data_IF_500023381283
#
_entry.id   IF_500023381283
#
_cell.length_a   1.000
_cell.length_b   1.000
_cell.length_c   1.000
_cell.angle_alpha   90.00
_cell.angle_beta   90.00
_cell.angle_gamma   90.00
#
_symmetry.space_group_name_H-M   'P 1'
#
loop_
_entity.id
_entity.type
_entity.pdbx_description
1 polymer ?
#
# COMPACT_ATOMS: atom_id res chain seq x y z
N UNK A 1 -2.78 -7.84 5.95
CA UNK A 1 -3.70 -7.28 7.19
C UNK A 1 -4.58 -8.76 7.12
N UNK A 2 -4.65 -9.53 8.23
CA UNK A 2 -5.04 -10.74 8.45
C UNK A 2 -6.72 -9.85 8.57
N UNK A 3 -7.68 -11.13 7.17
CA UNK A 3 -8.51 -10.58 7.15
C UNK A 3 -9.75 -12.05 7.95
N UNK A 4 -10.81 -11.96 8.96
CA UNK A 4 -11.46 -13.34 8.92
C UNK A 4 -12.37 -13.47 7.47
N UNK A 5 -12.70 -14.79 7.07
CA UNK A 5 -13.89 -14.80 5.94
C UNK A 5 -14.76 -14.02 5.89
N UNK A 6 -15.01 -13.16 4.84
CA UNK A 6 -15.97 -12.16 3.78
C UNK A 6 -15.75 -11.20 4.97
N UNK A 7 -14.64 -10.61 5.66
CA UNK A 7 -14.37 -9.48 6.25
C UNK A 7 -13.95 -8.49 5.19
N UNK A 8 -14.55 -7.19 5.76
CA UNK A 8 -14.48 -6.23 4.69
C UNK A 8 -13.30 -5.00 4.77
N UNK A 9 -12.45 -4.38 4.38
CA UNK A 9 -11.66 -3.56 4.57
C UNK A 9 -11.74 -1.83 4.37
N UNK A 10 -12.29 -1.38 5.17
CA UNK A 10 -12.33 0.37 4.59
C UNK A 10 -11.17 1.38 4.99
N UNK A 11 -10.71 1.32 3.91
CA UNK A 11 -9.39 2.14 4.23
C UNK A 11 -9.35 3.51 3.96
N UNK A 12 -8.03 4.10 4.97
CA UNK A 12 -8.05 5.78 4.58
C UNK A 12 -6.86 6.00 5.51
N UNK A 13 -6.37 7.07 4.65
CA UNK A 13 -4.45 7.42 5.13
C UNK A 13 -4.92 9.09 5.61
N UNK A 14 -4.31 9.28 6.54
CA UNK A 14 -3.61 10.47 7.35
C UNK A 14 -2.27 10.92 6.41
N UNK A 15 -2.27 12.11 5.95
CA UNK A 15 -0.62 12.57 5.45
C UNK A 15 -0.74 13.41 6.36
N UNK A 16 0.46 12.57 7.23
CA UNK A 16 1.60 13.41 8.14
C UNK A 16 2.40 14.41 7.75
N UNK A 17 2.48 14.65 6.64
CA UNK A 17 3.54 15.77 6.04
C UNK A 17 2.81 17.40 6.36
N UNK A 18 1.30 17.26 6.27
CA UNK A 18 0.27 18.39 6.61
C UNK A 18 -0.04 18.26 7.86
N UNK A 19 0.33 17.79 8.91
CA UNK A 19 0.47 17.84 10.64
C UNK A 19 1.66 18.64 10.98
N UNK A 20 2.72 18.55 9.96
CA UNK A 20 4.24 19.10 10.72
C UNK A 20 3.73 20.62 11.11
N UNK A 21 3.91 21.51 11.82
CA UNK A 21 4.29 22.81 11.97
C UNK A 21 5.86 22.86 11.43
N UNK A 22 6.10 23.37 10.52
CA UNK A 22 7.15 23.48 9.76
C UNK A 22 8.05 24.37 10.63
N UNK A 23 7.49 25.57 11.23
CA UNK A 23 8.49 26.87 11.63
C UNK A 23 9.03 26.02 12.92
N UNK A 24 8.63 25.79 13.75
CA UNK A 24 8.58 25.05 15.20
C UNK A 24 9.01 23.45 14.84
N UNK A 25 9.39 22.89 13.73
CA UNK A 25 9.83 21.75 13.46
C UNK A 25 8.95 20.56 14.22
N UNK A 26 7.95 20.94 14.50
CA UNK A 26 7.20 19.52 15.82
C UNK A 26 5.93 19.31 14.91
N UNK A 27 4.95 18.35 15.52
CA UNK A 27 3.53 18.06 14.96
C UNK A 27 2.55 18.88 15.48
N UNK A 28 1.54 19.29 14.72
CA UNK A 28 0.33 20.49 15.27
C UNK A 28 -0.17 19.08 15.55
N UNK A 29 -0.41 18.69 16.84
CA UNK A 29 -1.08 17.39 17.42
C UNK A 29 -2.71 17.54 17.79
N UNK A 30 -3.26 18.95 17.86
CA UNK A 30 -4.47 19.31 18.14
C UNK A 30 -5.38 18.69 16.49
N UNK A 31 -4.50 19.61 15.13
CA UNK A 31 -4.85 18.77 14.41
C UNK A 31 -4.84 18.10 13.63
N UNK A 32 -3.92 16.98 14.37
CA UNK A 32 -3.78 15.68 14.33
C UNK A 32 -4.58 15.28 14.71
N UNK A 33 -5.32 15.18 15.86
CA UNK A 33 -6.43 14.69 17.08
C UNK A 33 -7.88 14.99 16.00
N UNK A 34 -8.02 16.28 15.55
CA UNK A 34 -9.31 16.73 14.73
C UNK A 34 -9.14 15.70 13.70
N UNK A 35 -8.35 15.72 12.79
CA UNK A 35 -7.84 14.61 11.65
C UNK A 35 -8.48 13.20 11.75
N UNK A 36 -8.18 13.03 13.01
CA UNK A 36 -7.81 11.26 12.85
C UNK A 36 -9.48 11.22 13.79
N UNK A 37 -10.26 11.67 14.63
CA UNK A 37 -11.53 11.73 14.90
C UNK A 37 -12.42 12.18 13.46
N UNK A 38 -12.43 12.86 12.44
CA UNK A 38 -13.37 13.28 11.39
C UNK A 38 -12.67 11.88 10.79
N UNK A 39 -11.72 10.87 9.98
CA UNK A 39 -11.54 10.05 9.83
C UNK A 39 -12.28 8.86 10.09
N UNK A 40 -11.69 8.42 11.55
CA UNK A 40 -12.76 7.55 11.95
C UNK A 40 -14.20 7.76 11.38
N UNK A 41 -14.49 8.70 12.34
CA UNK A 41 -16.35 8.75 11.76
C UNK A 41 -16.39 8.74 10.33
N UNK A 42 -15.66 9.18 9.43
CA UNK A 42 -16.06 8.80 8.01
C UNK A 42 -15.69 7.52 7.45
N UNK A 43 -14.71 6.60 8.19
CA UNK A 43 -14.93 5.16 7.93
C UNK A 43 -15.74 4.86 8.47
N UNK A 44 -16.16 5.15 9.85
CA UNK A 44 -17.42 4.64 10.07
C UNK A 44 -18.80 4.35 9.22
N UNK A 45 -19.26 5.83 8.78
CA UNK A 45 -19.74 5.90 7.89
C UNK A 45 -20.14 5.42 6.58
N UNK A 46 -18.56 5.18 6.14
CA UNK A 46 -18.40 4.32 4.99
C UNK A 46 -19.19 2.52 4.82
N UNK A 47 -19.00 2.41 6.24
CA UNK A 47 -19.82 0.98 5.80
C UNK A 47 -20.98 0.89 5.99
N UNK A 48 -21.85 2.04 6.57
CA UNK A 48 -23.53 1.68 5.85
C UNK A 48 -23.78 2.45 4.56
N UNK A 49 -23.00 2.95 4.20
CA UNK A 49 -22.96 3.17 2.99
C UNK A 49 -22.49 2.23 1.93
N UNK A 50 -21.55 1.56 2.11
CA UNK A 50 -20.72 0.18 0.90
C UNK A 50 -22.44 -0.49 0.46
N UNK A 51 -21.93 -0.36 -0.97
CA UNK A 51 -23.15 -1.61 -1.16
C UNK A 51 -22.28 -2.85 -1.23
N UNK A 52 -22.84 -3.97 -0.69
CA UNK A 52 -22.63 -5.36 -0.53
C UNK A 52 -22.98 -6.43 -1.31
N UNK A 53 -22.68 -7.23 -2.12
CA UNK A 53 -23.07 -7.84 -3.32
C UNK A 53 -23.18 -9.17 -2.53
N UNK A 54 -22.51 -10.11 -1.40
CA UNK A 54 -22.37 -11.08 -1.14
C UNK A 54 -23.62 -10.19 -0.06
N UNK A 55 -24.38 -11.15 0.23
CA UNK A 55 -25.08 -11.08 1.85
C UNK A 55 -23.58 -11.75 3.18
N UNK A 56 -22.75 -12.65 3.02
CA UNK A 56 -22.13 -12.92 4.08
C UNK A 56 -21.01 -11.57 4.31
N UNK A 57 -20.79 -10.98 2.91
CA UNK A 57 -19.88 -9.82 3.24
C UNK A 57 -20.55 -8.81 3.97
N UNK A 58 -22.17 -8.56 4.06
CA UNK A 58 -22.89 -7.62 4.67
C UNK A 58 -22.74 -7.83 5.94
N UNK A 59 -23.23 -8.93 6.11
CA UNK A 59 -23.18 -9.44 7.60
C UNK A 59 -22.30 -9.11 8.56
N UNK A 60 -21.00 -9.75 7.83
CA UNK A 60 -19.88 -9.59 8.78
C UNK A 60 -19.47 -8.25 8.61
N UNK A 61 -19.48 -7.27 7.62
CA UNK A 61 -18.95 -5.84 7.82
C UNK A 61 -19.77 -4.93 8.78
N UNK A 62 -20.98 -5.87 8.71
CA UNK A 62 -21.69 -4.84 9.55
C UNK A 62 -21.61 -5.16 11.28
N UNK A 63 -21.20 -6.47 11.24
CA UNK A 63 -21.23 -6.66 12.52
C UNK A 63 -19.98 -6.94 13.08
N UNK A 64 -18.70 -6.80 12.46
CA UNK A 64 -17.38 -6.57 12.83
C UNK A 64 -17.42 -5.04 13.18
N UNK A 65 -17.67 -4.00 12.05
CA UNK A 65 -17.17 -2.52 11.98
C UNK A 65 -16.13 -2.18 11.28
N UNK A 66 -15.35 -3.55 10.97
CA UNK A 66 -13.77 -3.17 10.77
C UNK A 66 -13.66 -1.74 9.61
N UNK A 67 -12.72 -1.21 10.39
CA UNK A 67 -12.10 0.10 9.84
C UNK A 67 -10.28 -0.44 9.77
N UNK A 68 -9.52 0.55 8.82
CA UNK A 68 -8.10 0.65 8.63
C UNK A 68 -7.58 2.03 8.04
N UNK A 69 -7.28 3.06 9.32
CA UNK A 69 -7.15 4.13 9.70
C UNK A 69 -5.10 4.20 9.52
N UNK A 70 -5.01 4.17 8.41
CA UNK A 70 -3.15 4.35 7.95
C UNK A 70 -3.02 6.06 7.96
N UNK A 71 -1.02 5.66 7.14
CA UNK A 71 -0.48 7.25 6.88
C UNK A 71 -0.52 7.63 5.58
N UNK A 72 0.37 8.33 5.35
CA UNK A 72 1.40 8.64 4.15
C UNK A 72 2.26 9.95 4.51
N UNK A 73 3.56 9.76 3.88
CA UNK A 73 4.38 10.96 4.30
C UNK A 73 4.68 10.70 5.59
N UNK A 74 4.93 9.78 6.99
CA UNK A 74 5.92 9.51 7.34
C UNK A 74 7.44 10.39 7.12
N UNK A 75 7.93 10.00 6.51
CA UNK A 75 9.45 10.59 6.07
C UNK A 75 9.65 11.74 5.73
N UNK A 76 8.44 12.36 5.17
CA UNK A 76 8.09 14.35 4.86
C UNK A 76 8.30 14.84 6.59
N UNK A 77 7.12 14.02 7.68
CA UNK A 77 6.83 14.48 8.87
C UNK A 77 8.42 14.58 9.65
N UNK A 78 9.13 13.53 9.78
CA UNK A 78 10.39 13.20 10.69
C UNK A 78 11.55 14.16 9.87
N UNK A 79 11.45 14.65 8.35
CA UNK A 79 12.48 15.51 7.90
C UNK A 79 12.08 17.19 8.62
N UNK A 80 10.57 17.14 8.08
CA UNK A 80 10.16 18.40 8.92
C UNK A 80 10.57 18.67 10.93
N UNK A 81 10.29 17.67 10.99
CA UNK A 81 10.79 17.18 12.76
C UNK A 81 12.18 17.49 12.76
N UNK A 82 13.07 17.83 11.78
CA UNK A 82 14.72 17.70 11.77
C UNK A 82 15.24 16.47 12.54
N UNK A 83 14.52 15.83 12.25
CA UNK A 83 15.22 14.29 13.00
C UNK A 83 15.64 13.21 11.68
N UNK A 84 16.67 12.08 11.61
CA UNK A 84 16.96 11.19 10.25
C UNK A 84 16.09 9.93 10.57
N UNK A 85 15.59 9.56 9.86
CA UNK A 85 14.31 8.27 9.23
C UNK A 85 15.66 7.49 10.16
N UNK A 86 15.08 6.26 10.99
CA UNK A 86 15.61 5.12 11.71
C UNK A 86 16.79 5.55 13.03
N UNK A 87 16.98 6.86 13.17
CA UNK A 87 17.58 7.23 13.94
C UNK A 87 17.21 6.87 15.52
N UNK A 88 17.75 6.32 16.45
CA UNK A 88 17.03 6.59 17.79
C UNK A 88 16.20 7.64 18.49
N UNK A 89 16.49 8.85 18.01
CA UNK A 89 15.76 10.18 18.08
C UNK A 89 14.55 10.07 17.50
N UNK A 90 14.57 9.48 16.42
CA UNK A 90 13.58 9.22 15.47
C UNK A 90 12.51 8.42 16.15
N UNK A 91 12.82 7.40 16.08
CA UNK A 91 12.65 6.08 16.82
C UNK A 91 11.71 6.40 18.11
N UNK A 92 12.24 7.31 19.12
CA UNK A 92 11.13 8.04 20.27
C UNK A 92 10.40 8.19 19.48
N UNK A 93 10.69 9.72 18.71
CA UNK A 93 9.40 10.38 18.05
C UNK A 93 8.37 9.79 17.12
N UNK A 94 8.47 8.41 16.74
CA UNK A 94 7.74 8.02 15.84
C UNK A 94 6.98 7.09 17.14
N UNK A 95 7.46 6.74 17.83
CA UNK A 95 6.53 6.12 19.15
C UNK A 95 5.64 6.70 19.60
N UNK A 96 6.09 8.09 20.04
CA UNK A 96 4.90 8.87 20.54
C UNK A 96 4.31 9.39 19.40
N UNK A 97 4.61 9.41 18.40
CA UNK A 97 3.34 9.82 17.18
C UNK A 97 2.68 8.47 16.82
N UNK A 98 2.65 7.84 17.05
CA UNK A 98 2.01 6.23 16.77
C UNK A 98 1.42 5.90 17.96
N UNK A 99 1.71 6.05 18.97
CA UNK A 99 0.98 5.98 20.50
C UNK A 99 -0.21 7.23 20.65
N UNK A 100 0.09 8.63 19.92
CA UNK A 100 -1.15 9.25 20.15
C UNK A 100 -2.16 8.76 18.69
N UNK A 101 -1.56 8.33 17.66
CA UNK A 101 -2.85 8.17 16.79
C UNK A 101 -3.51 6.82 17.18
N UNK A 102 -2.88 6.38 18.26
CA UNK A 102 -4.12 4.75 18.60
C UNK A 102 -4.80 5.23 19.68
N UNK A 103 -4.36 5.92 20.36
CA UNK A 103 -4.96 5.83 21.67
C UNK A 103 -6.07 7.55 20.83
N UNK A 104 -5.78 8.28 19.95
CA UNK A 104 -7.19 9.08 19.22
C UNK A 104 -7.83 8.53 18.93
N UNK A 105 -7.49 7.58 17.75
CA UNK A 105 -8.13 6.88 17.19
C UNK A 105 -9.40 5.59 17.73
N UNK A 106 -8.99 5.05 19.12
CA UNK A 106 -9.80 4.59 20.14
C UNK A 106 -10.70 5.42 21.08
N UNK A 107 -10.28 6.52 21.01
CA UNK A 107 -11.09 7.25 21.92
C UNK A 107 -12.10 7.62 21.09
N UNK A 108 -11.88 8.32 19.66
CA UNK A 108 -13.02 8.42 18.68
C UNK A 108 -13.92 7.55 18.42
N UNK A 109 -13.69 6.18 18.29
CA UNK A 109 -14.53 5.14 18.26
C UNK A 109 -15.41 4.52 19.35
N UNK A 110 -14.82 5.22 20.91
CA UNK A 110 -15.33 4.95 21.82
C UNK A 110 -16.73 5.93 21.81
N UNK A 111 -16.63 7.38 21.65
CA UNK A 111 -17.08 8.41 21.34
C UNK A 111 -18.34 8.53 20.44
N UNK A 112 -18.29 7.64 18.92
CA UNK A 112 -18.84 6.64 18.45
C UNK A 112 -19.91 6.21 19.12
N UNK A 113 -19.31 5.07 19.76
CA UNK A 113 -20.19 3.94 20.88
C UNK A 113 -20.91 4.40 21.59
N UNK A 114 -21.13 5.59 22.26
CA UNK A 114 -21.81 6.58 23.15
C UNK A 114 -23.12 7.03 21.94
N UNK A 115 -22.76 7.43 20.71
CA UNK A 115 -23.38 7.73 19.89
C UNK A 115 -24.07 7.12 19.12
N UNK A 116 -23.92 5.95 19.03
CA UNK A 116 -24.49 4.58 17.89
C UNK A 116 -24.52 3.58 18.32
N UNK A 117 -23.79 3.21 19.36
CA UNK A 117 -23.40 1.96 19.97
C UNK A 117 -22.28 0.98 19.47
N UNK A 118 -22.02 0.20 20.65
CA UNK A 118 -20.49 -0.55 19.81
C UNK A 118 -20.68 -1.53 18.76
N UNK A 119 -19.95 -2.05 18.43
CA UNK A 119 -20.15 -2.96 17.22
C UNK A 119 -20.95 -4.47 17.44
N UNK A 120 -21.68 -4.81 16.93
CA UNK A 120 -22.95 -5.52 17.33
C UNK A 120 -22.10 -7.17 17.61
N UNK A 121 -20.88 -7.53 16.88
CA UNK A 121 -20.30 -8.67 17.04
C UNK A 121 -19.74 -8.62 19.09
N UNK A 122 -19.36 -7.44 19.50
CA UNK A 122 -19.16 -7.38 20.91
C UNK A 122 -20.09 -7.76 21.60
N UNK A 123 -21.28 -7.18 21.16
CA UNK A 123 -22.27 -7.48 21.86
C UNK A 123 -22.99 -8.21 22.03
N UNK A 124 -22.93 -9.33 20.97
CA UNK A 124 -23.68 -10.60 20.43
C UNK A 124 -22.80 -11.40 21.06
N UNK A 125 -21.61 -11.61 20.34
CA UNK A 125 -20.63 -12.71 20.68
C UNK A 125 -19.66 -12.77 21.84
N UNK A 126 -19.30 -11.33 21.82
CA UNK A 126 -18.33 -10.94 22.31
C UNK A 126 -17.91 -10.80 24.09
N UNK A 127 -16.77 -10.26 24.53
CA UNK A 127 -17.23 -9.82 26.12
C UNK A 127 -15.86 -8.37 25.85
N UNK A 128 -16.23 -7.38 26.40
CA UNK A 128 -15.81 -6.63 26.71
C UNK A 128 -14.58 -6.44 27.49
N UNK A 129 -14.89 -7.43 28.48
CA UNK A 129 -13.47 -7.65 29.81
C UNK A 129 -12.37 -8.43 28.72
N UNK A 130 -13.25 -9.11 27.63
CA UNK A 130 -12.10 -10.62 26.69
C UNK A 130 -11.60 -9.68 25.72
N UNK A 131 -12.41 -8.30 25.52
CA UNK A 131 -11.58 -7.68 24.71
C UNK A 131 -10.68 -6.57 25.43
N UNK A 132 -10.30 -6.08 25.98
CA UNK A 132 -9.62 -5.45 26.84
C UNK A 132 -8.70 -6.23 27.07
N UNK A 133 -8.18 -7.80 27.68
CA UNK A 133 -7.72 -8.64 28.01
C UNK A 133 -7.23 -9.27 26.27
N UNK A 134 -6.89 -8.90 25.59
CA UNK A 134 -6.22 -9.28 24.15
C UNK A 134 -4.93 -8.77 24.55
N UNK A 135 -3.75 -9.73 23.93
CA UNK A 135 -2.51 -8.96 23.93
C UNK A 135 -1.77 -7.45 23.07
N UNK A 136 -2.82 -6.50 22.53
CA UNK A 136 -2.89 -6.04 22.01
C UNK A 136 -3.74 -4.73 22.69
N UNK A 137 -4.65 -4.59 23.35
CA UNK A 137 -5.23 -4.24 24.26
C UNK A 137 -4.90 -3.89 25.79
N UNK A 138 -3.73 -4.95 26.07
CA UNK A 138 -3.33 -5.00 27.32
C UNK A 138 -2.08 -3.78 27.49
N UNK A 139 -1.33 -3.58 26.56
CA UNK A 139 -0.57 -2.33 26.32
C UNK A 139 -1.39 -0.94 26.21
N UNK A 140 -2.42 -0.95 26.27
CA UNK A 140 -3.20 0.32 25.96
C UNK A 140 -3.63 1.36 27.47
N UNK A 141 -3.42 2.26 26.85
CA UNK A 141 -3.52 3.40 28.39
C UNK A 141 -4.87 2.73 29.43
N UNK A 142 -4.94 2.52 30.87
CA UNK A 142 -5.94 2.17 31.77
C UNK A 142 -7.34 3.11 31.27
N UNK A 143 -7.12 4.39 31.12
CA UNK A 143 -8.32 5.40 30.59
C UNK A 143 -8.92 4.91 29.49
N UNK A 144 -8.21 3.98 28.37
CA UNK A 144 -9.09 3.51 26.99
C UNK A 144 -9.79 1.85 27.58
N UNK A 145 -9.40 1.57 28.37
CA UNK A 145 -9.47 -0.15 28.88
C UNK A 145 -10.61 0.16 29.69
N UNK A 146 -10.75 1.26 30.20
CA UNK A 146 -11.81 1.06 31.41
C UNK A 146 -13.10 2.10 30.46
N UNK A 147 -12.64 2.96 29.76
CA UNK A 147 -13.84 3.45 28.91
C UNK A 147 -14.11 2.27 28.16
N UNK A 148 -13.87 1.38 27.10
CA UNK A 148 -14.23 0.69 26.33
C UNK A 148 -15.46 -0.27 27.32
N UNK A 149 -14.86 -0.70 28.45
CA UNK A 149 -15.88 -1.69 29.43
C UNK A 149 -16.93 -0.62 29.56
N UNK A 150 -16.98 0.67 30.28
CA UNK A 150 -18.34 1.37 30.10
C UNK A 150 -19.32 1.67 28.81
N UNK A 151 -18.28 2.03 28.29
CA UNK A 151 -19.53 2.81 26.91
C UNK A 151 -19.28 1.33 25.78
N UNK A 152 -18.74 0.39 25.75
CA UNK A 152 -18.10 -0.53 24.67
C UNK A 152 -16.80 0.55 23.24
N UNK A 153 -17.20 0.24 22.36
CA UNK A 153 -16.13 0.14 21.13
C UNK A 153 -17.09 0.44 19.76
N UNK A 154 -17.13 1.23 18.49
CA UNK A 154 -17.82 1.67 17.40
C UNK A 154 -17.00 0.25 16.53
N UNK A 155 -15.96 0.41 16.52
CA UNK A 155 -15.28 -0.74 15.70
C UNK A 155 -14.39 -2.28 16.22
N UNK A 156 -14.26 -3.11 15.19
CA UNK A 156 -13.24 -3.94 16.08
C UNK A 156 -11.89 -3.60 15.78
N UNK A 157 -11.48 -3.00 14.93
CA UNK A 157 -10.16 -2.74 14.59
C UNK A 157 -10.06 -1.28 13.80
N UNK A 158 -9.28 -0.51 14.07
CA UNK A 158 -9.48 0.99 13.82
C UNK A 158 -7.74 1.24 12.85
N UNK A 159 -6.73 0.46 13.12
CA UNK A 159 -5.26 0.61 12.54
C UNK A 159 -4.94 -0.22 11.76
N UNK A 160 -4.55 0.21 10.40
CA UNK A 160 -4.20 -0.64 8.98
C UNK A 160 -3.21 -0.03 8.55
N UNK A 161 -1.97 0.12 8.68
CA UNK A 161 -0.56 0.77 7.73
C UNK A 161 -1.04 -0.05 6.21
N UNK A 162 -1.90 0.34 5.09
CA UNK A 162 -1.77 -0.12 3.68
C UNK A 162 -0.58 0.42 2.72
N UNK A 163 -0.28 0.27 1.74
CA UNK A 163 0.57 1.04 0.80
C UNK A 163 -0.40 2.11 0.11
N UNK A 164 0.46 3.20 0.19
CA UNK A 164 -0.04 4.32 -0.18
C UNK A 164 0.62 4.80 -1.49
N UNK A 165 1.03 3.33 -2.10
CA UNK A 165 1.66 4.04 -3.61
C UNK A 165 1.23 5.14 -4.49
N UNK A 166 0.04 4.69 -4.61
CA UNK A 166 -0.89 5.84 -5.34
C UNK A 166 -1.20 7.21 -4.84
N UNK A 167 -1.65 6.84 -3.68
CA UNK A 167 -2.11 8.10 -3.12
C UNK A 167 -1.20 9.00 -2.72
N UNK A 168 -0.03 8.69 -2.15
CA UNK A 168 1.10 8.83 -1.53
C UNK A 168 2.25 9.81 -2.53
N UNK A 169 2.19 9.05 -3.74
CA UNK A 169 2.26 9.85 -5.42
C UNK A 169 1.26 11.12 -5.75
N UNK A 170 0.14 10.79 -5.51
CA UNK A 170 -0.99 11.64 -6.21
C UNK A 170 -0.80 13.04 -5.05
N UNK A 171 -0.39 13.04 -4.08
CA UNK A 171 -0.36 14.25 -3.26
C UNK A 171 1.15 14.68 -2.99
N UNK A 172 1.92 14.20 -3.55
CA UNK A 172 3.41 14.76 -3.34
C UNK A 172 4.15 14.41 -1.86
N UNK A 173 3.65 13.13 -1.15
CA UNK A 173 4.45 12.73 -0.12
C UNK A 173 4.91 11.22 -0.06
N UNK A 174 6.08 10.77 0.53
CA UNK A 174 6.39 9.42 1.12
C UNK A 174 4.96 8.49 1.14
N UNK A 175 5.51 7.40 0.95
CA UNK A 175 4.47 6.75 0.70
C UNK A 175 4.34 6.00 2.09
N UNK A 176 3.33 5.60 2.82
CA UNK A 176 3.19 5.10 3.78
C UNK A 176 3.85 5.19 5.30
N UNK A 177 4.21 4.27 5.57
CA UNK A 177 5.70 4.31 6.63
C UNK A 177 6.88 4.71 5.88
N UNK A 178 6.93 4.40 4.75
CA UNK A 178 8.27 4.13 3.64
C UNK A 178 9.11 5.36 3.53
N UNK A 179 10.49 5.43 4.18
CA UNK A 179 11.56 6.43 3.68
C UNK A 179 11.32 6.56 2.16
N UNK A 180 12.08 7.92 1.70
CA UNK A 180 11.96 7.73 0.22
C UNK A 180 12.80 7.09 -0.38
N UNK A 181 12.48 6.31 -1.83
CA UNK A 181 13.19 5.38 -1.93
C UNK A 181 14.60 6.30 -2.54
N UNK A 182 14.24 7.44 -3.44
CA UNK A 182 15.46 8.62 -3.39
C UNK A 182 14.36 9.59 -3.62
N UNK A 183 15.36 10.99 -3.34
CA UNK A 183 14.80 12.08 -3.33
C UNK A 183 15.01 12.88 -4.79
N UNK A 184 15.59 12.26 -5.62
CA UNK A 184 15.51 11.95 -7.41
C UNK A 184 15.63 10.91 -8.06
N UNK A 185 14.40 10.20 -8.50
CA UNK A 185 14.71 8.81 -9.03
C UNK A 185 13.54 9.36 -10.89
N UNK A 186 14.28 7.99 -11.40
CA UNK A 186 13.08 7.57 -12.45
C UNK A 186 12.58 6.43 -12.53
N UNK A 187 11.07 6.85 -12.87
CA UNK A 187 10.18 6.06 -12.78
C UNK A 187 9.68 5.68 -14.14
N UNK A 188 9.67 4.41 -14.15
CA UNK A 188 9.07 3.19 -15.79
C UNK A 188 7.70 3.64 -15.32
N UNK A 189 6.95 4.00 -16.28
CA UNK A 189 5.56 4.13 -16.40
C UNK A 189 5.28 3.00 -17.36
N UNK A 190 4.32 2.37 -17.72
CA UNK A 190 3.33 0.96 -18.35
C UNK A 190 3.34 1.07 -19.65
N UNK A 191 3.90 2.81 -20.09
CA UNK A 191 3.94 3.24 -21.87
C UNK A 191 5.76 3.09 -22.02
N UNK A 192 6.65 2.66 -20.94
CA UNK A 192 7.67 2.23 -20.95
C UNK A 192 8.68 3.68 -20.84
N UNK A 193 7.75 4.90 -20.35
CA UNK A 193 8.48 6.45 -20.17
C UNK A 193 8.81 6.42 -18.85
N UNK A 194 10.32 6.37 -18.97
CA UNK A 194 10.93 7.50 -17.81
C UNK A 194 10.69 8.73 -17.36
N UNK A 195 9.80 9.14 -16.15
CA UNK A 195 9.36 10.24 -15.78
C UNK A 195 10.69 10.35 -14.60
N UNK A 196 11.26 11.49 -14.54
CA UNK A 196 11.83 12.15 -13.25
C UNK A 196 11.10 12.54 -12.23
N UNK A 197 11.02 12.10 -11.01
CA UNK A 197 10.61 12.72 -9.97
C UNK A 197 11.57 13.14 -9.13
N UNK A 198 11.31 14.56 -8.79
CA UNK A 198 11.83 14.82 -7.73
C UNK A 198 11.09 14.94 -6.12
N UNK A 199 11.46 14.90 -5.55
CA UNK A 199 10.74 14.76 -3.77
C UNK A 199 10.63 16.21 -3.78
N UNK A 200 8.91 16.82 -3.53
CA UNK A 200 8.72 18.01 -3.40
C UNK A 200 9.02 18.73 -1.79
N UNK A 201 9.52 17.56 -0.81
CA UNK A 201 9.92 17.86 0.48
C UNK A 201 11.27 18.79 0.40
N UNK A 202 12.51 18.74 -0.54
CA UNK A 202 13.39 19.03 -0.57
C UNK A 202 13.57 20.15 -1.43
N UNK A 203 12.64 20.70 -2.36
CA UNK A 203 12.27 22.22 -2.28
C UNK A 203 11.77 23.21 -1.45
N UNK A 204 11.18 22.53 -0.79
CA UNK A 204 10.37 23.10 0.52
C UNK A 204 10.87 23.55 1.70
N UNK A 205 12.22 22.45 1.91
CA UNK A 205 13.31 22.50 2.56
C UNK A 205 14.25 23.74 2.46
N UNK A 206 14.93 23.71 1.23
CA UNK A 206 15.93 24.32 0.65
C UNK A 206 15.15 26.30 0.67
N UNK A 207 14.27 26.27 0.47
CA UNK A 207 13.50 27.50 0.28
C UNK A 207 13.39 28.18 1.90
N UNK A 208 13.43 27.41 2.92
CA UNK A 208 13.97 27.25 4.48
C UNK A 208 15.22 27.55 4.67
N UNK A 209 15.99 26.80 4.13
CA UNK A 209 17.20 26.88 4.42
C UNK A 209 18.32 27.09 3.36
N UNK A 210 18.11 28.09 2.86
CA UNK A 210 19.27 28.27 1.22
C UNK A 210 20.48 28.35 1.96
N UNK A 211 21.14 27.07 3.19
CA UNK A 211 22.41 27.50 3.28
C UNK A 211 22.30 26.09 2.16
N UNK A 212 21.86 24.55 2.19
CA UNK A 212 21.74 23.93 1.41
C UNK A 212 21.41 24.00 0.17
N UNK A 213 22.42 23.18 -0.53
CA UNK A 213 22.04 22.94 -1.66
C UNK A 213 21.28 21.06 -2.26
N UNK A 214 20.87 21.15 -3.24
CA UNK A 214 20.86 19.57 -3.47
C UNK A 214 21.39 18.54 -3.32
N UNK A 215 23.06 19.23 -3.47
CA UNK A 215 24.13 18.32 -2.91
C UNK A 215 24.54 18.20 -1.79
N UNK A 216 24.06 18.65 -0.95
CA UNK A 216 24.13 19.23 0.40
C UNK A 216 23.78 19.16 1.33
N UNK A 217 22.44 18.40 1.15
CA UNK A 217 21.44 18.42 1.96
C UNK A 217 21.36 17.31 3.51
N UNK A 218 21.25 17.92 4.11
CA UNK A 218 21.46 17.05 5.54
C UNK A 218 21.22 15.80 5.73
N UNK A 219 21.55 15.18 6.34
CA UNK A 219 21.68 13.35 6.73
C UNK A 219 19.99 13.49 7.43
N UNK A 220 19.35 14.47 7.71
CA UNK A 220 17.81 14.04 7.79
C UNK A 220 17.00 13.50 6.46
N UNK A 221 17.99 14.00 5.14
CA UNK A 221 17.64 13.02 3.94
C UNK A 221 18.25 12.35 3.31
N UNK A 222 17.80 11.13 4.62
CA UNK A 222 18.45 9.72 3.92
C UNK A 222 17.44 9.06 3.47
N UNK A 223 18.27 8.24 2.27
CA UNK A 223 16.98 7.22 1.64
C UNK A 223 17.18 6.12 1.92
N UNK A 224 16.09 5.35 1.21
CA UNK A 224 15.52 3.60 1.57
C UNK A 224 16.97 2.92 1.64
N UNK A 225 17.74 3.15 0.64
CA UNK A 225 19.13 2.50 0.40
C UNK A 225 20.24 3.28 1.34
N UNK A 226 20.28 4.00 1.49
CA UNK A 226 21.29 4.40 2.72
C UNK A 226 20.98 4.41 4.18
N UNK A 227 19.91 3.53 4.50
CA UNK A 227 19.61 2.78 5.85
C UNK A 227 19.42 1.96 6.05
N UNK A 228 20.65 1.65 7.22
CA UNK A 228 20.89 -0.46 7.59
C UNK A 228 19.22 -1.06 7.93
N UNK A 229 19.80 -2.49 7.15
CA UNK A 229 18.27 -2.82 7.02
C UNK A 229 17.28 -3.44 8.56
N UNK A 230 18.11 -3.40 9.76
CA UNK A 230 18.06 -2.91 10.90
C UNK A 230 16.84 -1.47 11.44
N UNK A 231 17.37 -0.71 11.23
CA UNK A 231 16.75 0.90 11.03
C UNK A 231 15.68 0.53 10.55
N UNK A 232 15.17 0.21 9.00
CA UNK A 232 13.96 0.10 8.79
C UNK A 232 13.10 -1.22 9.80
N UNK A 233 13.88 -2.74 10.39
CA UNK A 233 13.00 -2.78 11.04
C UNK A 233 12.52 -2.53 12.09
N UNK A 234 13.40 -1.66 12.96
CA UNK A 234 13.41 -1.00 14.20
C UNK A 234 12.01 -0.29 14.02
N UNK A 235 12.01 0.45 13.21
CA UNK A 235 10.88 1.58 12.54
C UNK A 235 9.52 0.54 12.79
N UNK A 236 9.58 -0.34 12.17
CA UNK A 236 8.33 -1.37 11.93
C UNK A 236 7.93 -1.47 13.26
N UNK A 237 8.79 -2.11 13.81
CA UNK A 237 8.58 -3.18 15.51
C UNK A 237 8.07 -2.00 16.11
N UNK A 238 8.56 -0.56 16.53
CA UNK A 238 8.04 0.37 16.83
C UNK A 238 6.49 1.17 16.75
N UNK A 239 6.28 0.39 15.43
CA UNK A 239 5.06 1.54 14.83
C UNK A 239 4.33 0.35 14.99
N UNK A 240 4.66 -0.81 14.68
CA UNK A 240 3.82 -2.24 15.18
C UNK A 240 2.85 -2.11 16.44
N UNK A 241 3.90 -2.06 18.05
CA UNK A 241 3.00 -1.96 19.00
C UNK A 241 1.95 -1.25 19.13
N UNK A 242 1.66 0.00 18.17
CA UNK A 242 0.53 1.10 18.17
C UNK A 242 -0.13 0.57 16.98
N UNK A 243 -0.32 -0.60 16.57
CA UNK A 243 -1.30 -1.09 15.49
C UNK A 243 -1.99 -1.94 15.43
N UNK A 244 -3.18 -2.39 15.94
CA UNK A 244 -3.99 -3.18 15.73
C UNK A 244 -4.08 -4.71 15.20
N UNK A 245 -4.00 -4.18 13.66
CA UNK A 245 -3.92 -5.04 12.53
C UNK A 245 -2.51 -5.28 12.18
N UNK A 246 -1.82 -5.50 10.89
CA UNK A 246 -0.93 -5.45 10.18
C UNK A 246 -0.33 -4.17 9.98
N UNK A 247 1.19 -4.14 9.50
CA UNK A 247 1.53 -2.96 8.56
C UNK A 247 2.24 -3.37 7.59
N UNK A 248 2.24 -3.06 6.14
CA UNK A 248 3.17 -2.87 5.32
C UNK A 248 4.06 -1.86 4.71
N UNK A 249 5.24 -2.52 5.50
CA UNK A 249 6.56 -2.16 5.30
C UNK A 249 7.40 -3.13 4.64
N UNK A 250 8.46 -2.33 3.87
CA UNK A 250 9.71 -2.91 3.30
C UNK A 250 10.71 -2.72 4.28
N UNK A 251 11.59 -3.89 4.44
CA UNK A 251 12.99 -3.77 5.10
C UNK A 251 13.95 -4.11 3.80
N UNK A 252 14.70 -2.78 3.49
CA UNK A 252 14.92 -2.97 2.17
C UNK A 252 16.76 -3.36 2.67
N UNK A 253 17.53 -4.14 2.15
CA UNK A 253 18.62 -5.08 2.31
C UNK A 253 19.45 -4.98 1.29
N UNK A 254 21.03 -4.21 1.43
CA UNK A 254 21.63 -4.24 0.27
C UNK A 254 22.46 -5.83 -0.13
N UNK A 255 22.14 -5.41 -2.11
CA UNK A 255 23.32 -6.59 -2.70
C UNK A 255 23.94 -7.42 -2.51
N UNK A 256 23.75 -9.14 -2.20
CA UNK A 256 24.76 -9.79 -1.44
C UNK A 256 23.92 -10.27 -0.57
N UNK A 257 23.23 -9.77 0.34
CA UNK A 257 22.92 -10.30 1.60
C UNK A 257 22.41 -11.31 1.22
N UNK A 258 22.89 -12.23 2.13
CA UNK A 258 23.14 -13.77 2.25
C UNK A 258 21.72 -13.92 2.91
N UNK A 259 20.82 -15.56 2.46
CA UNK A 259 20.03 -16.27 3.23
C UNK A 259 20.15 -15.82 4.67
N UNK A 260 21.36 -16.29 5.75
CA UNK A 260 21.37 -16.23 6.92
C UNK A 260 21.30 -14.61 7.47
N UNK A 261 21.57 -13.52 6.91
CA UNK A 261 21.09 -12.33 7.07
C UNK A 261 19.55 -12.08 7.27
N UNK A 262 19.28 -12.59 6.19
CA UNK A 262 17.74 -12.29 6.11
C UNK A 262 17.08 -13.14 7.15
N UNK A 263 17.80 -14.59 7.29
CA UNK A 263 17.23 -14.90 8.54
C UNK A 263 17.31 -13.97 10.04
N UNK A 264 17.91 -13.58 10.02
CA UNK A 264 18.64 -13.07 10.97
C UNK A 264 17.72 -11.65 11.48
N UNK A 265 17.21 -10.87 10.02
CA UNK A 265 16.41 -9.90 9.71
C UNK A 265 14.57 -10.32 10.40
N UNK A 266 14.18 -11.70 9.91
CA UNK A 266 12.71 -11.84 10.05
C UNK A 266 12.16 -12.24 11.54
N UNK A 267 14.01 -13.23 12.17
CA UNK A 267 14.48 -12.88 13.64
C UNK A 267 14.15 -11.39 14.38
N UNK A 268 14.70 -10.80 14.35
CA UNK A 268 14.42 -9.34 14.71
C UNK A 268 13.25 -8.92 14.47
N UNK A 269 12.49 -8.88 13.30
CA UNK A 269 11.33 -8.62 12.98
C UNK A 269 10.41 -9.14 14.26
N UNK A 270 10.50 -10.61 14.35
CA UNK A 270 9.96 -11.50 15.20
C UNK A 270 10.03 -11.13 16.77
N UNK A 271 11.05 -11.04 17.04
CA UNK A 271 11.42 -10.79 18.86
C UNK A 271 11.41 -9.38 18.96
N UNK A 272 11.40 -8.51 17.71
CA UNK A 272 10.83 -7.20 17.79
C UNK A 272 8.68 -6.90 18.06
N UNK A 273 7.81 -8.23 17.72
CA UNK A 273 6.50 -8.19 18.24
C UNK A 273 5.94 -7.98 16.54
N UNK A 274 6.92 -7.54 15.54
CA UNK A 274 6.34 -7.70 14.25
C UNK A 274 5.11 -8.31 14.13
N UNK A 275 3.93 -8.14 13.33
CA UNK A 275 3.15 -9.26 12.80
C UNK A 275 3.43 -9.62 11.49
N UNK A 276 3.82 -9.26 10.62
CA UNK A 276 4.54 -9.77 9.56
C UNK A 276 5.71 -8.39 9.63
N UNK A 277 6.75 -9.27 8.13
CA UNK A 277 7.66 -8.20 7.31
C UNK A 277 7.92 -8.55 6.22
N UNK A 278 8.47 -7.71 5.07
CA UNK A 278 8.78 -7.99 3.68
C UNK A 278 10.11 -7.36 3.66
N UNK A 279 11.19 -8.76 3.68
CA UNK A 279 12.04 -8.02 3.36
C UNK A 279 12.70 -8.24 2.32
N UNK A 280 13.34 -7.07 1.36
CA UNK A 280 13.39 -7.03 -0.13
C UNK A 280 14.91 -6.85 -0.04
N UNK A 281 15.85 -7.69 -0.65
CA UNK A 281 17.19 -8.00 -1.32
C UNK A 281 17.39 -7.21 -2.45
N UNK A 282 18.18 -6.33 -2.45
CA UNK A 282 18.85 -5.72 -3.66
C UNK A 282 19.30 -6.10 -4.83
N UNK A 283 18.48 -6.19 -6.09
CA UNK A 283 19.29 -7.23 -7.36
C UNK A 283 18.29 -8.52 -7.29
N UNK A 284 17.50 -8.49 -5.97
CA UNK A 284 16.57 -10.27 -6.22
C UNK A 284 15.39 -10.48 -7.19
N UNK A 285 15.07 -8.86 -7.75
CA UNK A 285 14.56 -9.47 -8.77
C UNK A 285 15.08 -8.92 -10.03
N UNK A 286 14.25 -9.46 -11.40
CA UNK A 286 15.08 -8.92 -12.85
C UNK A 286 14.39 -7.65 -13.44
N UNK A 287 13.31 -7.53 -12.82
CA UNK A 287 12.65 -6.00 -13.00
C UNK A 287 12.51 -4.82 -11.71
N UNK A 288 13.03 -3.54 -11.73
CA UNK A 288 12.94 -3.03 -10.47
C UNK A 288 11.77 -1.47 -11.91
N UNK A 289 10.97 -1.04 -10.68
CA UNK A 289 10.26 -0.14 -11.16
C UNK A 289 10.80 1.30 -11.01
N UNK A 290 12.00 1.49 -10.24
CA UNK A 290 12.43 2.41 -9.58
C UNK A 290 14.02 2.48 -10.14
N UNK A 291 14.47 3.65 -10.40
CA UNK A 291 16.18 3.69 -10.84
C UNK A 291 16.54 5.03 -10.88
N UNK A 292 17.41 4.94 -10.11
CA UNK A 292 18.71 5.78 -9.73
C UNK A 292 19.39 6.89 -11.28
N UNK A 293 19.52 5.64 -12.24
CA UNK A 293 19.74 5.95 -13.59
C UNK A 293 18.62 6.37 -14.88
N UNK A 294 18.75 6.67 -15.60
CA UNK A 294 17.89 6.45 -16.84
C UNK A 294 18.65 5.47 -17.37
N UNK A 295 17.84 4.66 -17.50
CA UNK A 295 18.16 2.88 -17.89
C UNK A 295 17.68 3.33 -19.88
N UNK A 296 18.68 3.24 -20.53
CA UNK A 296 17.73 3.21 -22.06
C UNK A 296 17.40 1.55 -22.16
N UNK A 297 17.91 0.71 -21.57
CA UNK A 297 17.78 -0.70 -21.97
C UNK A 297 16.51 -0.93 -20.74
N UNK A 298 14.83 -1.51 -21.74
CA UNK A 298 13.91 -1.96 -21.14
C UNK A 298 14.39 -3.30 -20.77
N UNK A 299 13.94 -3.74 -18.93
CA UNK A 299 14.13 -5.04 -19.21
C UNK A 299 13.23 -6.15 -20.09
N UNK A 300 13.61 -7.23 -21.09
CA UNK A 300 13.10 -7.90 -21.28
C UNK A 300 12.19 -8.93 -20.37
N UNK A 301 10.98 -8.60 -20.39
CA UNK A 301 9.98 -9.53 -19.87
C UNK A 301 10.62 -11.22 -20.31
N UNK A 302 10.70 -11.79 -19.20
CA UNK A 302 10.99 -13.43 -18.95
C UNK A 302 10.28 -13.95 -20.00
N UNK A 303 10.36 -14.92 -20.87
CA UNK A 303 9.52 -15.74 -21.80
C UNK A 303 9.59 -17.31 -21.01
N UNK A 304 8.21 -18.02 -21.44
CA UNK A 304 8.02 -18.96 -20.42
C UNK A 304 9.13 -19.98 -20.65
N UNK A 305 9.93 -19.82 -21.52
CA UNK A 305 11.44 -20.78 -21.87
C UNK A 305 12.30 -20.64 -20.91
N UNK A 306 12.59 -19.14 -20.35
CA UNK A 306 13.15 -18.87 -19.11
C UNK A 306 13.25 -19.80 -17.85
N UNK A 307 11.80 -20.20 -17.79
CA UNK A 307 10.87 -21.06 -16.37
C UNK A 307 11.63 -22.44 -16.27
N UNK A 308 12.26 -23.05 -17.58
CA UNK A 308 12.53 -24.14 -17.72
C UNK A 308 11.19 -25.22 -18.01
N UNK A 309 10.03 -24.92 -18.59
CA UNK A 309 8.57 -25.20 -19.63
C UNK A 309 9.16 -25.42 -20.88
N UNK A 310 9.97 -26.63 -21.26
CA UNK A 310 10.66 -27.41 -22.18
C UNK A 310 8.56 -27.55 -23.29
N UNK A 311 8.58 -26.87 -24.14
CA UNK A 311 7.87 -26.88 -25.08
C UNK A 311 8.40 -28.34 -26.33
N UNK A 312 7.80 -29.18 -26.82
CA UNK A 312 8.02 -29.79 -27.58
C UNK A 312 7.92 -29.00 -28.81
N UNK A 313 9.20 -28.99 -29.76
CA UNK A 313 9.67 -28.31 -31.20
C UNK A 313 9.49 -29.85 -32.14
N UNK A 314 8.10 -30.05 -32.44
CA UNK A 314 8.37 -31.12 -33.73
C UNK A 314 8.67 -30.39 -35.03
N UNK A 315 10.33 -30.65 -35.52
CA UNK A 315 11.01 -30.37 -36.06
C UNK A 315 10.37 -31.09 -37.38
N UNK A 316 9.57 -30.61 -38.57
CA UNK A 316 9.54 -31.67 -39.84
C UNK A 316 10.84 -30.53 -40.53
N UNK A 317 11.68 -31.39 -41.64
CA UNK A 317 12.34 -30.86 -42.03
C UNK A 317 12.10 -29.97 -43.40
N UNK A 318 12.72 -29.63 -43.82
CA UNK A 318 12.40 -28.30 -45.34
C UNK A 318 12.67 -29.07 -46.60
N UNK A 319 11.67 -29.33 -47.83
CA UNK A 319 12.04 -29.06 -48.92
C UNK A 319 12.59 -27.63 -49.04
N UNK A 320 13.42 -26.85 -50.03
CA UNK A 320 14.20 -26.39 -50.70
C UNK A 320 13.40 -24.42 -50.53
N UNK A 321 14.16 -24.22 -49.35
CA UNK A 321 14.45 -22.65 -50.04
C UNK A 321 13.45 -21.48 -51.14
N UNK A 322 12.74 -21.02 -50.14
CA UNK A 322 12.05 -19.50 -50.58
C UNK A 322 12.36 -18.48 -49.09
N UNK A 323 13.46 -17.24 -49.41
CA UNK A 323 13.67 -16.60 -48.46
C UNK A 323 13.26 -15.14 -48.50
N UNK A 324 11.81 -15.29 -47.49
CA UNK A 324 11.45 -13.99 -46.16
C UNK A 324 12.27 -12.40 -46.91
N UNK A 325 10.77 -11.89 -46.69
CA UNK A 325 10.73 -10.34 -46.57
C UNK A 325 9.25 -10.08 -45.40
N UNK A 326 9.18 -9.23 -44.71
CA UNK A 326 9.03 -8.98 -43.41
C UNK A 326 7.56 -9.24 -42.83
N UNK A 327 7.95 -9.41 -41.74
CA UNK A 327 6.75 -9.90 -40.72
C UNK A 327 6.00 -8.28 -40.36
N UNK A 328 4.47 -8.46 -41.32
CA UNK A 328 3.64 -7.19 -40.99
C UNK A 328 3.31 -7.35 -39.87
N UNK A 329 3.20 -5.97 -38.62
CA UNK A 329 2.85 -5.23 -37.72
C UNK A 329 1.39 -5.46 -37.39
N UNK A 330 0.99 -5.41 -36.32
CA UNK A 330 -0.51 -5.42 -35.90
C UNK A 330 -1.32 -4.61 -36.37
N UNK A 331 -1.10 -3.77 -37.29
CA UNK A 331 -1.76 -2.42 -37.73
C UNK A 331 -2.93 -2.79 -39.03
N UNK A 332 -3.15 -4.39 -38.94
CA UNK A 332 -4.19 -4.53 -40.26
C UNK A 332 -5.14 -5.27 -39.52
N UNK A 333 -5.45 -5.71 -38.88
CA UNK A 333 -6.37 -6.34 -38.18
C UNK A 333 -7.93 -5.86 -37.72
N UNK A 334 -8.74 -5.31 -38.52
CA UNK A 334 -10.13 -4.69 -38.10
C UNK A 334 -11.31 -5.75 -37.26
N UNK A 335 -11.06 -5.07 -35.81
CA UNK A 335 -11.44 -5.55 -34.44
C UNK A 335 -12.21 -4.33 -34.17
N UNK A 336 -13.33 -4.83 -33.71
CA UNK A 336 -14.78 -4.31 -33.82
C UNK A 336 -15.89 -5.29 -33.53
N UNK A 337 -17.01 -4.30 -33.36
CA UNK A 337 -18.18 -5.33 -33.32
C UNK A 337 -19.30 -4.79 -34.41
N UNK A 338 -18.63 -4.71 -35.66
CA UNK A 338 -19.46 -4.86 -36.79
C UNK A 338 -19.30 -6.34 -37.87
N UNK A 339 -19.92 -6.76 -38.12
CA UNK A 339 -20.13 -8.51 -39.09
C UNK A 339 -18.80 -8.04 -40.15
N UNK A 340 -17.61 -9.38 -39.72
CA UNK A 340 -16.57 -9.42 -40.46
C UNK A 340 -15.63 -9.13 -39.59
N UNK A 341 -15.52 -8.45 -38.61
CA UNK A 341 -14.85 -7.99 -37.75
C UNK A 341 -13.84 -9.02 -36.81
N UNK A 342 -12.73 -8.98 -36.30
CA UNK A 342 -12.49 -9.91 -35.32
C UNK A 342 -12.88 -9.33 -34.05
N UNK A 343 -13.60 -10.29 -32.91
CA UNK A 343 -13.83 -10.21 -32.03
C UNK A 343 -13.20 -9.43 -31.04
N UNK A 344 -13.24 -8.08 -30.30
CA UNK A 344 -12.58 -7.53 -29.56
C UNK A 344 -12.67 -8.11 -27.97
N UNK A 345 -13.18 -8.74 -28.24
CA UNK A 345 -12.80 -9.96 -26.66
C UNK A 345 -11.99 -11.00 -26.40
N UNK A 346 -12.44 -11.72 -27.26
CA UNK A 346 -11.58 -13.25 -27.51
C UNK A 346 -10.33 -13.08 -28.56
N UNK A 347 -9.96 -11.99 -29.29
CA UNK A 347 -9.27 -11.73 -30.71
C UNK A 347 -9.22 -12.54 -31.63
N UNK A 348 -10.26 -13.72 -31.35
CA UNK A 348 -9.57 -15.09 -32.26
C UNK A 348 -10.74 -15.47 -33.37
N UNK A 349 -12.24 -15.39 -32.51
CA UNK A 349 -13.51 -15.41 -33.56
C UNK A 349 -14.03 -14.42 -33.88
N UNK A 350 -14.51 -14.15 -35.29
CA UNK A 350 -15.50 -13.63 -36.47
C UNK A 350 -16.84 -13.29 -35.65
N UNK A 351 -17.19 -11.62 -35.84
CA UNK A 351 -18.37 -11.38 -35.56
C UNK A 351 -19.63 -11.92 -36.76
N UNK A 352 -20.27 -12.11 -36.34
CA UNK A 352 -21.69 -12.59 -37.40
C UNK A 352 -22.97 -12.22 -36.93
N UNK A 353 -23.55 -12.10 -37.55
CA UNK A 353 -25.41 -11.78 -37.68
C UNK A 353 -25.82 -13.21 -37.41
N UNK A 354 -26.08 -13.42 -36.02
CA UNK A 354 -27.35 -14.70 -35.42
C UNK A 354 -28.55 -14.08 -34.85
N UNK A 355 -29.49 -14.05 -35.34
CA UNK A 355 -30.77 -13.87 -34.41
C UNK A 355 -31.04 -11.85 -34.67
N UNK A 356 -30.37 -11.11 -35.24
CA UNK A 356 -30.84 -9.90 -35.22
C UNK A 356 -29.91 -9.46 -34.12
N UNK A 357 -28.62 -10.26 -33.79
CA UNK A 357 -27.83 -9.56 -33.21
C UNK A 357 -26.34 -10.06 -34.02
N UNK A 358 -25.19 -9.21 -33.54
CA UNK A 358 -23.95 -9.13 -33.77
C UNK A 358 -23.71 -10.24 -32.69
N UNK A 359 -22.78 -11.46 -33.23
CA UNK A 359 -22.58 -12.41 -32.37
C UNK A 359 -21.23 -12.63 -32.93
N UNK A 360 -20.13 -13.32 -31.43
CA UNK A 360 -18.98 -13.91 -32.10
C UNK A 360 -18.93 -15.73 -32.09
N UNK A 361 -18.46 -16.43 -33.27
CA UNK A 361 -18.37 -17.49 -33.89
C UNK A 361 -17.96 -18.29 -32.75
N UNK A 362 -16.71 -17.76 -31.73
CA UNK A 362 -15.96 -18.47 -31.02
C UNK A 362 -16.14 -18.27 -29.23
N UNK A 363 -16.88 -17.31 -28.95
CA UNK A 363 -16.60 -16.63 -27.54
C UNK A 363 -18.42 -16.61 -27.45
N UNK A 364 -19.07 -16.67 -28.22
CA UNK A 364 -20.71 -16.33 -28.67
C UNK A 364 -21.08 -15.25 -27.76
N UNK A 365 -20.04 -14.33 -27.57
CA UNK A 365 -20.61 -12.90 -27.02
C UNK A 365 -21.35 -11.79 -27.63
N UNK A 366 -22.99 -11.73 -27.76
CA UNK A 366 -23.39 -10.69 -28.22
C UNK A 366 -22.59 -9.38 -28.21
N UNK A 367 -22.44 -8.39 -29.16
CA UNK A 367 -21.53 -7.41 -29.00
C UNK A 367 -22.45 -6.31 -29.42
N UNK A 368 -23.29 -6.45 -30.53
CA UNK A 368 -24.19 -5.33 -31.21
C UNK A 368 -25.52 -6.20 -31.27
N UNK A 369 -26.91 -5.74 -30.42
CA UNK A 369 -28.14 -6.17 -30.74
C UNK A 369 -29.25 -5.23 -31.60
N UNK A 370 -29.72 -5.34 -32.74
CA UNK A 370 -30.42 -4.48 -33.29
C UNK A 370 -31.82 -4.63 -32.20
N UNK A 371 -32.41 -3.26 -31.92
CA UNK A 371 -33.63 -3.02 -31.69
C UNK A 371 -34.74 -3.96 -32.56
#
# INVERSE_FOLDING_TARGET
QPLAAYSVCNLAAINLANMADFKKQHVDWDKLKRTIDTAIRMQDNVIDRTTYFLEENRIQALGERRIGLGVMGLHDLIIYCNLRYGSEKANHFVDELFSFIATSAYEASIELAKEKGSFPFLDQYGSRQKFIETGYMQKMPESIRQKILQYGIRNSHLLTIAPTGSTGTMVGVSTGLEPYFAFKYYRSGRLGKFMEVNAPVVEKYLELHPEYTHETLPDIFVSAMDLSPEEHANVQCIIQRWVDSSISKTVNAPKGTSVEEVENLYFHLYKGGAKGGTVYVDGSRDTQVLTLKKDDDLPKQVELTDLGIEIEEKNVTAKEKDNINPAHTKANRNIGTEIGDICPICLEGTVEDIGGCNTCTNCNAQLKCGL
#
